data_IF_843028660745
#
_entry.id   IF_843028660745
#
_cell.length_a   1.000
_cell.length_b   1.000
_cell.length_c   1.000
_cell.angle_alpha   90.00
_cell.angle_beta   90.00
_cell.angle_gamma   90.00
#
_symmetry.space_group_name_H-M   'P 1'
#
loop_
_entity.id
_entity.type
_entity.pdbx_description
1 polymer ?
#
# COMPACT_ATOMS: atom_id res chain seq x y z
N UNK A 1 19.95 -18.69 -50.22
CA UNK A 1 18.23 -17.91 -50.07
C UNK A 1 17.69 -18.95 -49.18
N UNK A 2 17.44 -18.04 -48.14
CA UNK A 2 16.52 -18.58 -47.06
C UNK A 2 14.98 -19.08 -47.64
N UNK A 3 14.65 -20.08 -47.49
CA UNK A 3 12.92 -20.85 -48.05
C UNK A 3 12.40 -19.64 -47.14
N UNK A 4 11.46 -18.86 -47.59
CA UNK A 4 10.80 -18.36 -46.96
C UNK A 4 9.05 -19.14 -46.49
N UNK A 5 8.97 -19.59 -45.13
CA UNK A 5 8.05 -20.40 -45.02
C UNK A 5 6.50 -19.97 -45.22
N UNK A 6 6.01 -20.15 -45.94
CA UNK A 6 4.61 -20.45 -46.21
C UNK A 6 3.27 -20.92 -45.25
N UNK A 7 3.13 -19.70 -44.56
CA UNK A 7 2.36 -19.74 -43.60
C UNK A 7 0.94 -20.59 -44.72
N UNK A 8 0.51 -21.74 -44.07
CA UNK A 8 -0.72 -22.35 -44.60
C UNK A 8 -1.77 -21.67 -44.18
N UNK A 9 -3.01 -21.26 -44.46
CA UNK A 9 -4.30 -20.85 -44.81
C UNK A 9 -4.74 -21.28 -42.74
N UNK A 10 -4.77 -22.00 -42.37
CA UNK A 10 -5.25 -23.18 -41.77
C UNK A 10 -4.01 -22.02 -40.28
N UNK A 11 -2.95 -21.92 -40.21
CA UNK A 11 -2.15 -21.25 -39.43
C UNK A 11 -2.43 -20.66 -39.33
N UNK A 12 -3.24 -18.95 -40.43
CA UNK A 12 -3.40 -17.78 -40.12
C UNK A 12 -4.78 -17.96 -39.32
N UNK A 13 -5.62 -18.78 -39.74
CA UNK A 13 -6.90 -19.05 -39.19
C UNK A 13 -6.88 -19.27 -37.53
N UNK A 14 -5.38 -20.03 -37.13
CA UNK A 14 -5.45 -20.06 -35.78
C UNK A 14 -4.60 -19.35 -35.25
N UNK A 15 -4.01 -18.68 -35.88
CA UNK A 15 -3.02 -17.45 -35.41
C UNK A 15 -4.28 -16.20 -35.30
N UNK A 16 -5.25 -16.10 -35.54
CA UNK A 16 -6.26 -14.96 -35.83
C UNK A 16 -7.04 -14.89 -34.61
N UNK A 17 -7.31 -16.23 -34.75
CA UNK A 17 -8.41 -16.81 -33.27
C UNK A 17 -7.64 -16.95 -31.87
N UNK A 18 -6.61 -17.07 -31.97
CA UNK A 18 -5.62 -17.06 -30.97
C UNK A 18 -5.53 -15.61 -30.31
N UNK A 19 -5.26 -14.47 -31.65
CA UNK A 19 -5.44 -13.43 -31.17
C UNK A 19 -6.42 -12.65 -30.60
N UNK A 20 -7.47 -12.90 -31.49
CA UNK A 20 -8.98 -12.33 -31.11
C UNK A 20 -9.35 -12.88 -29.63
N UNK A 21 -8.81 -13.87 -28.90
CA UNK A 21 -8.89 -14.68 -27.66
C UNK A 21 -8.02 -13.91 -26.94
N UNK A 22 -6.84 -13.92 -27.22
CA UNK A 22 -6.21 -13.00 -26.10
C UNK A 22 -6.44 -11.70 -25.76
N UNK A 23 -6.88 -11.02 -27.06
CA UNK A 23 -6.95 -9.53 -27.18
C UNK A 23 -8.72 -9.12 -26.33
N UNK A 24 -9.48 -10.45 -26.30
CA UNK A 24 -10.50 -10.26 -25.48
C UNK A 24 -10.63 -10.14 -24.07
N UNK A 25 -9.54 -11.86 -23.84
CA UNK A 25 -8.72 -11.71 -22.59
C UNK A 25 -8.31 -10.51 -21.49
N UNK A 26 -7.45 -10.22 -22.84
CA UNK A 26 -6.49 -8.56 -22.18
C UNK A 26 -7.79 -7.35 -21.77
N UNK A 27 -8.90 -7.04 -23.09
CA UNK A 27 -9.60 -6.04 -22.48
C UNK A 27 -10.37 -6.42 -21.32
N UNK A 28 -11.13 -7.70 -21.58
CA UNK A 28 -11.89 -8.23 -19.85
C UNK A 28 -11.20 -8.16 -18.46
N UNK A 29 -10.09 -8.52 -18.49
CA UNK A 29 -8.86 -8.10 -17.60
C UNK A 29 -8.58 -6.54 -17.49
N UNK A 30 -8.59 -5.89 -17.91
CA UNK A 30 -8.11 -4.52 -18.00
C UNK A 30 -9.53 -3.87 -17.52
N UNK A 31 -10.75 -4.27 -18.22
CA UNK A 31 -12.24 -4.19 -17.29
C UNK A 31 -12.56 -4.39 -15.86
N UNK A 32 -12.09 -5.41 -15.64
CA UNK A 32 -12.33 -6.02 -14.32
C UNK A 32 -11.34 -5.19 -13.21
N UNK A 33 -9.90 -5.04 -13.74
CA UNK A 33 -8.78 -4.34 -12.74
C UNK A 33 -9.29 -3.23 -12.58
N UNK A 34 -10.09 -2.04 -13.69
CA UNK A 34 -10.44 -0.79 -13.38
C UNK A 34 -11.85 -0.71 -13.34
N UNK A 35 -12.62 -1.38 -13.13
CA UNK A 35 -13.28 -1.48 -12.39
C UNK A 35 -13.21 -1.87 -10.91
N UNK A 36 -12.22 -3.09 -10.68
CA UNK A 36 -12.19 -2.95 -9.16
C UNK A 36 -11.04 -1.56 -8.28
N UNK A 37 -10.45 -1.22 -9.10
CA UNK A 37 -9.72 0.17 -9.07
C UNK A 37 -10.04 1.47 -8.56
N UNK A 38 -11.58 1.52 -9.99
CA UNK A 38 -11.94 3.08 -9.79
C UNK A 38 -13.25 2.50 -10.23
N UNK A 39 -14.33 1.51 -9.97
CA UNK A 39 -15.89 1.33 -9.76
C UNK A 39 -16.15 0.90 -8.40
N UNK A 40 -15.53 0.75 -7.47
CA UNK A 40 -15.55 0.47 -6.36
C UNK A 40 -16.50 2.08 -5.83
N UNK A 41 -16.81 3.14 -6.45
CA UNK A 41 -17.59 4.12 -6.36
C UNK A 41 -18.77 4.19 -5.87
N UNK A 42 -18.80 4.54 -4.47
CA UNK A 42 -19.68 4.72 -3.16
C UNK A 42 -20.88 3.56 -3.46
N UNK A 43 -21.63 2.60 -3.55
CA UNK A 43 -22.01 1.39 -3.13
C UNK A 43 -21.63 0.42 -2.85
N UNK A 44 -20.32 0.34 -2.97
CA UNK A 44 -19.23 -0.35 -1.88
C UNK A 44 -18.62 -0.35 -0.55
N UNK A 45 -18.27 1.37 -0.64
CA UNK A 45 -18.12 2.36 0.27
C UNK A 45 -19.17 2.74 1.13
N UNK A 46 -20.19 2.66 0.91
CA UNK A 46 -21.96 2.46 1.59
C UNK A 46 -22.01 1.44 2.65
N UNK A 47 -21.61 0.27 1.87
CA UNK A 47 -22.27 -1.18 2.55
C UNK A 47 -20.74 -1.09 3.43
N UNK A 48 -19.81 -0.94 3.17
CA UNK A 48 -18.72 -0.91 4.12
C UNK A 48 -18.63 0.76 5.50
N UNK A 49 -19.23 1.42 5.25
CA UNK A 49 -20.01 2.42 6.15
C UNK A 49 -21.30 2.19 7.08
N UNK A 50 -22.10 0.55 6.77
CA UNK A 50 -22.63 -0.07 7.73
C UNK A 50 -22.13 -1.06 8.30
N UNK A 51 -20.69 -1.34 8.81
CA UNK A 51 -20.35 -2.07 9.95
C UNK A 51 -20.40 -1.01 11.33
N UNK A 52 -21.06 -1.61 12.45
CA UNK A 52 -21.22 -0.88 13.20
C UNK A 52 -19.39 -0.55 13.71
N UNK A 53 -20.11 1.38 14.15
CA UNK A 53 -18.97 1.66 14.15
C UNK A 53 -18.06 1.44 15.50
N UNK A 54 -16.58 1.19 15.69
CA UNK A 54 -16.08 0.93 16.55
C UNK A 54 -16.45 1.87 17.62
N UNK A 55 -16.07 1.74 19.12
CA UNK A 55 -16.62 2.39 19.92
C UNK A 55 -15.87 4.02 19.99
N UNK A 56 -16.35 4.73 20.26
CA UNK A 56 -15.62 6.24 19.79
C UNK A 56 -14.61 6.33 20.31
N UNK A 57 -13.95 6.15 21.66
CA UNK A 57 -12.87 6.19 21.84
C UNK A 57 -11.83 5.27 21.46
N UNK A 58 -12.02 3.80 21.19
CA UNK A 58 -11.22 2.88 20.31
C UNK A 58 -10.72 3.45 18.78
N UNK A 59 -12.03 3.96 17.68
CA UNK A 59 -11.57 4.84 16.74
C UNK A 59 -10.67 5.77 17.01
N UNK A 60 -10.95 6.87 18.29
CA UNK A 60 -9.60 8.12 17.95
C UNK A 60 -8.25 7.56 18.38
N UNK A 61 -8.58 6.18 19.33
CA UNK A 61 -6.71 6.18 19.79
C UNK A 61 -6.20 5.41 18.44
N UNK A 62 -6.90 4.45 17.82
CA UNK A 62 -6.29 3.71 16.27
C UNK A 62 -5.88 4.56 15.55
N UNK A 63 -7.11 6.32 15.32
CA UNK A 63 -7.03 7.14 14.33
C UNK A 63 -5.81 7.62 15.33
N UNK A 64 -5.25 8.26 16.00
CA UNK A 64 -4.01 8.87 16.66
C UNK A 64 -2.61 7.95 16.32
N UNK A 65 -2.64 6.66 16.45
CA UNK A 65 -1.71 5.85 16.12
C UNK A 65 -1.28 5.92 14.17
N UNK A 66 -2.66 5.19 13.46
CA UNK A 66 -2.25 6.05 12.41
C UNK A 66 -1.74 6.75 11.69
N UNK A 67 -2.24 8.13 12.51
CA UNK A 67 -1.64 8.98 11.67
C UNK A 67 -0.36 9.52 12.30
N UNK A 68 0.30 9.09 13.51
CA UNK A 68 1.65 9.15 14.06
C UNK A 68 2.71 8.60 12.99
N UNK A 69 1.97 6.88 12.63
CA UNK A 69 2.52 6.39 11.06
C UNK A 69 2.44 7.26 9.98
N UNK A 70 1.92 8.02 9.73
CA UNK A 70 1.75 8.68 8.54
C UNK A 70 2.75 9.88 8.79
N UNK A 71 2.64 10.36 9.97
CA UNK A 71 3.45 11.40 10.40
C UNK A 71 5.24 11.00 10.11
N UNK A 72 5.28 9.26 10.75
CA UNK A 72 6.50 8.55 10.65
C UNK A 72 7.26 8.63 8.89
N UNK A 73 6.10 8.24 8.59
CA UNK A 73 7.04 8.17 7.19
C UNK A 73 6.74 9.50 6.10
N UNK A 74 5.85 10.62 6.85
CA UNK A 74 6.43 11.61 6.24
C UNK A 74 7.83 12.29 6.47
N UNK A 75 8.23 11.83 7.72
CA UNK A 75 9.29 12.22 8.56
C UNK A 75 11.03 11.56 7.65
N UNK A 76 10.74 10.59 7.51
CA UNK A 76 11.55 9.28 7.06
C UNK A 76 11.59 9.65 5.00
N UNK A 77 10.63 10.40 4.39
CA UNK A 77 10.91 9.64 2.95
C UNK A 77 11.94 10.97 2.24
N UNK A 78 12.46 11.76 3.24
CA UNK A 78 13.55 12.63 2.69
C UNK A 78 15.08 12.08 2.98
N UNK A 79 14.93 10.79 3.51
CA UNK A 79 16.38 10.10 4.26
C UNK A 79 16.85 9.17 2.73
N UNK A 80 18.06 9.65 2.68
CA UNK A 80 18.93 9.18 1.45
C UNK A 80 19.51 7.82 2.06
N UNK A 81 19.82 7.43 3.49
CA UNK A 81 20.39 6.48 4.12
C UNK A 81 19.19 5.46 4.43
N UNK A 82 19.12 4.48 4.69
CA UNK A 82 18.46 3.29 5.43
C UNK A 82 17.86 3.27 6.93
N UNK A 83 19.62 3.74 7.49
CA UNK A 83 19.52 3.59 9.05
C UNK A 83 19.06 4.77 9.50
N UNK A 84 19.76 6.03 8.32
CA UNK A 84 18.68 7.75 8.78
C UNK A 84 17.05 7.32 8.88
N UNK A 85 16.90 7.01 7.68
CA UNK A 85 15.58 6.54 7.69
C UNK A 85 14.76 5.92 8.62
N UNK A 86 15.29 4.59 9.19
CA UNK A 86 14.84 3.96 9.81
C UNK A 86 14.83 4.71 11.62
N UNK A 87 15.64 5.86 12.31
CA UNK A 87 16.21 6.50 13.21
C UNK A 87 14.59 7.52 12.64
N UNK A 88 14.49 8.75 11.67
CA UNK A 88 13.71 9.61 11.41
C UNK A 88 12.74 8.79 11.78
N UNK A 89 11.92 7.64 10.97
CA UNK A 89 10.42 7.02 11.68
C UNK A 89 10.15 6.64 12.85
N UNK A 90 11.26 6.16 13.69
CA UNK A 90 11.08 5.87 14.89
C UNK A 90 10.93 6.97 16.03
N UNK A 91 11.57 7.99 15.85
CA UNK A 91 11.88 9.52 16.38
C UNK A 91 10.14 9.82 16.13
N UNK A 92 10.05 9.98 15.04
CA UNK A 92 9.02 10.74 14.43
C UNK A 92 7.54 10.03 14.68
N UNK A 93 7.30 8.73 14.77
CA UNK A 93 6.15 7.73 15.81
C UNK A 93 5.84 8.23 16.92
N UNK A 94 7.35 8.59 17.90
CA UNK A 94 6.85 8.62 19.26
C UNK A 94 6.09 9.85 19.29
N UNK A 95 5.47 10.38 20.66
CA UNK A 95 5.16 9.62 21.59
C UNK A 95 4.09 8.43 21.44
N UNK A 96 3.57 8.53 20.21
CA UNK A 96 2.40 7.69 20.01
C UNK A 96 2.24 6.16 20.17
N UNK A 97 3.35 5.86 19.86
CA UNK A 97 4.17 4.21 19.77
C UNK A 97 4.68 4.07 20.68
N UNK A 98 4.72 4.95 21.90
CA UNK A 98 5.78 4.34 23.19
C UNK A 98 4.86 3.02 23.55
N UNK A 99 5.23 2.30 24.68
CA UNK A 99 4.75 1.02 25.33
C UNK A 99 3.09 1.26 26.20
N UNK A 100 3.47 2.44 27.01
CA UNK A 100 2.50 2.76 28.09
C UNK A 100 1.41 3.93 27.59
N UNK A 101 2.10 4.04 26.12
CA UNK A 101 1.01 5.90 25.44
C UNK A 101 0.43 4.90 24.88
N UNK A 102 0.42 3.87 23.72
CA UNK A 102 -0.26 2.69 22.89
C UNK A 102 -0.92 2.14 23.76
N UNK A 103 -0.52 1.65 24.87
CA UNK A 103 -1.73 0.75 25.69
C UNK A 103 -2.53 1.79 26.00
N UNK A 104 -2.30 2.83 26.37
CA UNK A 104 -3.59 3.89 26.68
C UNK A 104 -4.57 4.30 25.68
N UNK A 105 -4.40 4.37 24.77
CA UNK A 105 -5.32 4.50 23.18
C UNK A 105 -5.30 3.06 23.02
N UNK A 106 -5.02 2.02 22.82
CA UNK A 106 -5.57 0.63 22.31
C UNK A 106 -6.69 0.13 23.68
N UNK A 107 -6.58 0.41 24.81
CA UNK A 107 -7.34 0.10 25.68
C UNK A 107 -8.93 -0.12 25.77
N UNK A 108 -9.67 1.14 25.04
CA UNK A 108 -10.96 1.40 25.25
C UNK A 108 -11.41 0.43 24.10
N UNK A 109 -10.24 -0.34 23.14
CA UNK A 109 -10.38 -1.13 21.84
C UNK A 109 -11.03 -2.47 22.34
N UNK A 110 -10.33 -2.82 23.82
CA UNK A 110 -10.48 -4.16 24.63
C UNK A 110 -12.37 -4.68 24.92
N UNK A 111 -13.06 -3.55 24.72
CA UNK A 111 -14.42 -3.93 25.03
C UNK A 111 -15.57 -4.39 23.89
N UNK A 112 -14.36 -4.17 22.81
CA UNK A 112 -15.25 -4.71 21.33
C UNK A 112 -14.58 -5.85 21.29
N UNK A 113 -15.15 -7.09 20.16
CA UNK A 113 -14.97 -8.22 19.65
C UNK A 113 -14.17 -7.99 18.35
N UNK A 114 -14.48 -6.95 17.90
CA UNK A 114 -13.41 -6.45 16.69
C UNK A 114 -12.40 -5.54 16.75
N UNK A 115 -12.19 -4.73 18.47
CA UNK A 115 -10.72 -4.11 18.47
C UNK A 115 -9.62 -4.49 18.29
N UNK A 116 -9.57 -6.15 18.86
CA UNK A 116 -8.24 -6.73 18.60
C UNK A 116 -8.02 -7.02 17.49
N UNK A 117 -8.81 -7.26 16.41
CA UNK A 117 -8.56 -7.13 14.91
C UNK A 117 -7.93 -5.63 14.81
N UNK A 118 -8.73 -3.88 14.58
CA UNK A 118 -8.58 -3.27 14.59
C UNK A 118 -6.97 -3.18 15.06
N UNK A 119 -6.88 -2.99 16.45
CA UNK A 119 -5.17 -3.18 16.99
C UNK A 119 -4.49 -3.96 15.96
N UNK A 120 -4.69 -5.20 15.82
CA UNK A 120 -3.66 -5.78 14.73
C UNK A 120 -3.39 -5.59 13.68
N UNK A 121 -4.45 -4.62 13.24
CA UNK A 121 -4.44 -3.99 11.64
C UNK A 121 -3.36 -2.70 11.63
N UNK A 122 -3.35 -2.29 12.88
CA UNK A 122 -2.34 -0.73 12.81
C UNK A 122 -1.49 -1.47 13.57
N UNK A 123 -1.00 -2.43 14.20
CA UNK A 123 0.51 -3.05 14.25
C UNK A 123 0.74 -3.59 13.09
N UNK A 124 0.26 -4.26 12.01
CA UNK A 124 1.01 -4.63 10.61
C UNK A 124 1.36 -3.38 9.63
N UNK A 125 0.48 -2.15 10.49
CA UNK A 125 0.83 -0.73 9.35
C UNK A 125 2.09 -0.55 9.78
N UNK A 126 2.28 -0.36 10.83
CA UNK A 126 3.38 0.25 11.76
C UNK A 126 4.63 -0.89 10.88
N UNK A 127 4.44 -2.36 10.98
CA UNK A 127 5.75 -2.61 11.07
C UNK A 127 5.71 -2.79 9.05
N UNK A 128 4.79 -2.88 7.90
CA UNK A 128 4.37 -2.74 7.06
C UNK A 128 5.57 -1.06 6.87
N UNK A 129 5.24 -0.18 7.21
CA UNK A 129 5.59 1.29 6.81
C UNK A 129 7.43 1.43 7.28
N UNK A 130 7.78 0.82 8.25
CA UNK A 130 8.35 0.57 9.21
C UNK A 130 9.90 -0.16 7.84
N UNK A 131 9.24 -1.48 7.33
CA UNK A 131 9.86 -1.83 6.19
C UNK A 131 9.77 -1.47 4.64
N UNK A 132 8.73 -0.62 4.53
CA UNK A 132 8.83 0.36 3.43
C UNK A 132 9.65 1.21 3.39
N UNK A 133 9.89 2.13 4.52
CA UNK A 133 10.89 3.13 4.51
C UNK A 133 12.18 3.04 4.41
N UNK A 134 12.55 1.70 4.51
CA UNK A 134 14.07 1.35 4.76
C UNK A 134 14.27 0.65 3.11
N UNK A 135 13.02 0.21 2.28
CA UNK A 135 13.50 -0.18 1.37
C UNK A 135 13.57 0.75 0.19
N UNK A 136 12.50 1.90 0.23
CA UNK A 136 12.23 3.45 -0.39
C UNK A 136 13.75 4.06 -0.15
N UNK A 137 14.43 4.08 0.93
CA UNK A 137 15.50 4.66 0.93
C UNK A 137 16.78 4.53 0.74
N UNK A 138 16.85 2.74 0.45
CA UNK A 138 17.89 1.93 0.23
C UNK A 138 17.61 2.30 -1.83
N UNK A 139 16.52 2.21 -2.28
CA UNK A 139 16.06 2.46 -3.82
C UNK A 139 16.63 3.96 -4.05
N UNK A 140 16.00 4.85 -3.65
CA UNK A 140 15.96 6.28 -3.86
C UNK A 140 17.18 7.19 -3.37
N UNK A 141 17.90 6.52 -2.72
CA UNK A 141 19.03 6.92 -2.17
C UNK A 141 20.51 7.28 -2.75
N UNK A 142 20.33 6.20 -4.03
CA UNK A 142 21.64 6.62 -4.91
C UNK A 142 20.84 7.51 -6.08
N UNK A 143 19.99 7.84 -6.33
CA UNK A 143 19.49 8.74 -7.03
C UNK A 143 19.14 10.19 -6.47
N UNK A 144 18.68 9.95 -5.25
CA UNK A 144 18.61 11.36 -4.36
C UNK A 144 20.15 12.10 -4.06
N UNK A 145 21.20 11.37 -3.56
CA UNK A 145 22.54 12.08 -3.66
C UNK A 145 22.62 12.65 -5.67
N UNK A 146 22.70 11.52 -6.61
CA UNK A 146 22.84 12.26 -7.54
C UNK A 146 22.27 13.66 -8.35
N UNK A 147 20.77 13.12 -7.82
CA UNK A 147 20.11 14.92 -7.91
C UNK A 147 20.56 16.06 -7.37
N UNK A 148 20.82 16.15 -6.00
CA UNK A 148 21.41 16.71 -5.04
C UNK A 148 23.23 17.31 -5.88
N UNK A 149 23.87 16.00 -6.16
CA UNK A 149 25.25 16.44 -6.65
C UNK A 149 25.00 17.58 -7.82
N UNK A 150 23.46 17.87 -8.12
CA UNK A 150 23.55 18.73 -9.83
C UNK A 150 23.17 20.32 -9.25
N UNK A 151 22.53 20.24 -7.91
CA UNK A 151 22.53 21.61 -7.18
C UNK A 151 23.15 22.37 -6.95
N UNK A 152 24.50 21.15 -6.16
CA UNK A 152 25.39 21.80 -4.97
C UNK A 152 26.41 22.54 -6.11
#
# INVERSE_FOLDING_TARGET
MPDRPKTTPTTRAVYAVFVALAAAFIVSSTVQIARAVFGGSAADRRAEGSAPALPAACASGLETLTTAVDRAVAAAASAADPADAERRYRSARSPEWDEDRRKALEAPCAADPRGAEAVAAVARLDRAAEGAVRRQSGDLGPVRRAALSFIR
#
